data_IF_736914120393
#
_entry.id   IF_736914120393
#
_cell.length_a   1.000
_cell.length_b   1.000
_cell.length_c   1.000
_cell.angle_alpha   90.00
_cell.angle_beta   90.00
_cell.angle_gamma   90.00
#
_symmetry.space_group_name_H-M   'P 1'
#
loop_
_entity.id
_entity.type
_entity.pdbx_description
1 polymer ?
#
# COMPACT_ATOMS: atom_id res chain seq x y z
N UNK A 1 17.77 46.40 19.71
CA UNK A 1 16.48 46.11 18.39
C UNK A 1 17.87 45.34 17.39
N UNK A 2 18.90 46.20 16.67
CA UNK A 2 19.76 44.89 16.10
C UNK A 2 20.13 43.24 16.19
N UNK A 3 20.65 43.65 17.61
CA UNK A 3 21.37 42.39 18.44
C UNK A 3 19.82 41.34 18.63
N UNK A 4 18.66 41.98 18.58
CA UNK A 4 17.85 40.65 19.01
C UNK A 4 17.15 40.02 17.41
N UNK A 5 17.17 40.95 16.31
CA UNK A 5 16.55 40.74 15.67
C UNK A 5 17.70 39.58 14.95
N UNK A 6 19.24 40.06 15.22
CA UNK A 6 20.24 38.77 14.72
C UNK A 6 20.14 37.34 15.20
N UNK A 7 19.52 37.67 16.82
CA UNK A 7 19.42 36.33 17.61
C UNK A 7 18.28 35.71 16.89
N UNK A 8 17.00 36.08 17.15
CA UNK A 8 15.95 35.45 16.25
C UNK A 8 15.86 35.24 14.73
N UNK A 9 16.57 35.68 14.44
CA UNK A 9 17.17 34.80 12.85
C UNK A 9 18.05 33.30 12.93
N UNK A 10 18.92 33.60 13.81
CA UNK A 10 19.59 32.11 14.23
C UNK A 10 19.04 31.33 14.69
N UNK A 11 18.24 31.52 15.73
CA UNK A 11 17.07 30.88 16.31
C UNK A 11 16.59 29.94 15.42
N UNK A 12 15.88 31.02 14.44
CA UNK A 12 14.96 30.25 13.20
C UNK A 12 15.56 29.22 12.58
N UNK A 13 16.79 29.86 12.23
CA UNK A 13 17.37 28.84 11.17
C UNK A 13 18.38 28.01 11.76
N UNK A 14 17.86 27.57 13.19
CA UNK A 14 18.60 26.34 13.75
C UNK A 14 17.04 25.48 13.79
N UNK A 15 16.08 25.90 14.34
CA UNK A 15 14.27 25.47 14.34
C UNK A 15 14.55 25.11 13.01
N UNK A 16 14.48 25.32 11.55
CA UNK A 16 14.31 25.24 10.52
C UNK A 16 15.27 24.14 10.17
N UNK A 17 16.48 24.00 10.77
CA UNK A 17 17.38 22.76 10.17
C UNK A 17 16.86 21.38 11.31
N UNK A 18 16.44 21.85 12.71
CA UNK A 18 16.11 20.49 13.22
C UNK A 18 14.68 19.89 12.44
N UNK A 19 14.15 20.62 12.21
CA UNK A 19 12.82 19.90 11.07
C UNK A 19 12.67 19.25 9.86
N UNK A 20 13.80 20.23 9.05
CA UNK A 20 13.84 19.42 8.19
C UNK A 20 15.25 18.03 8.11
N UNK A 21 15.84 18.22 9.41
CA UNK A 21 16.43 16.80 9.51
C UNK A 21 15.23 15.82 10.21
N UNK A 22 14.58 16.35 10.77
CA UNK A 22 13.33 15.30 11.65
C UNK A 22 12.27 14.82 10.34
N UNK A 23 12.01 15.76 9.00
CA UNK A 23 11.08 15.52 7.74
C UNK A 23 11.60 14.28 6.91
N UNK A 24 12.82 14.59 6.84
CA UNK A 24 14.16 13.66 6.29
C UNK A 24 14.01 12.07 6.87
N UNK A 25 14.77 12.33 8.10
CA UNK A 25 14.24 10.85 8.76
C UNK A 25 13.05 9.83 8.44
N UNK A 26 12.10 10.87 9.16
CA UNK A 26 10.38 10.37 8.32
C UNK A 26 10.20 9.69 6.94
N UNK A 27 10.71 10.93 5.75
CA UNK A 27 10.73 10.41 4.57
C UNK A 27 11.54 8.90 4.29
N UNK A 28 13.07 8.58 4.99
CA UNK A 28 13.66 7.65 5.14
C UNK A 28 12.94 6.33 5.55
N UNK A 29 11.70 6.33 6.36
CA UNK A 29 11.40 5.44 6.84
C UNK A 29 10.28 5.09 6.41
N UNK A 30 9.28 6.52 5.49
CA UNK A 30 8.66 6.20 4.86
C UNK A 30 8.79 4.88 4.00
N UNK A 31 9.64 5.46 3.11
CA UNK A 31 10.42 5.04 1.70
C UNK A 31 10.94 3.51 2.21
N UNK A 32 11.21 3.36 2.95
CA UNK A 32 11.92 1.80 3.68
C UNK A 32 10.69 0.86 3.74
N UNK A 33 9.54 1.48 4.35
CA UNK A 33 8.24 0.64 4.49
C UNK A 33 7.45 0.55 3.16
N UNK A 34 7.31 1.36 2.24
CA UNK A 34 6.83 1.05 1.33
C UNK A 34 7.83 0.21 0.40
N UNK A 35 8.68 -0.06 0.40
CA UNK A 35 9.81 -1.15 -0.28
C UNK A 35 9.75 -2.56 0.47
N UNK A 36 9.65 -2.57 1.80
CA UNK A 36 9.39 -4.09 2.43
C UNK A 36 8.11 -4.64 2.02
N UNK A 37 6.97 -3.73 1.55
CA UNK A 37 5.55 -3.88 0.63
C UNK A 37 5.54 -4.30 -0.01
N UNK A 38 5.96 -3.85 -0.56
CA UNK A 38 6.28 -4.06 -2.14
C UNK A 38 6.98 -5.39 -2.50
N UNK A 39 7.87 -5.35 -1.82
CA UNK A 39 8.99 -7.12 -1.52
C UNK A 39 7.83 -8.12 -1.03
N UNK A 40 7.31 -7.90 -0.42
CA UNK A 40 6.03 -9.03 0.35
C UNK A 40 5.54 -9.17 -0.17
N UNK A 41 4.69 -8.50 -1.19
CA UNK A 41 3.45 -8.55 -2.53
C UNK A 41 4.17 -9.33 -3.47
N UNK A 42 5.28 -8.52 -3.48
CA UNK A 42 6.22 -9.80 -5.05
C UNK A 42 6.65 -11.12 -4.88
N UNK A 43 6.76 -11.00 -3.67
CA UNK A 43 7.14 -12.65 -3.37
C UNK A 43 5.87 -13.21 -3.34
N UNK A 44 4.33 -13.00 -2.44
CA UNK A 44 3.88 -13.54 -2.43
C UNK A 44 3.09 -14.00 -3.96
N UNK A 45 2.91 -13.02 -4.97
CA UNK A 45 2.25 -13.91 -6.19
C UNK A 45 3.27 -14.50 -6.55
N UNK A 46 4.26 -15.02 -6.57
CA UNK A 46 5.38 -15.81 -6.77
C UNK A 46 4.72 -17.33 -6.69
N UNK A 47 4.19 -17.39 -5.22
CA UNK A 47 3.81 -18.29 -4.83
C UNK A 47 2.27 -18.64 -5.48
N UNK A 48 1.76 -17.70 -5.83
CA UNK A 48 0.61 -17.85 -6.60
C UNK A 48 0.37 -18.66 -7.86
N UNK A 49 1.54 -17.93 -8.33
CA UNK A 49 2.12 -18.05 -9.76
C UNK A 49 2.62 -19.79 -9.89
N UNK A 50 3.36 -20.30 -8.71
CA UNK A 50 3.64 -21.69 -8.20
C UNK A 50 2.28 -22.84 -8.16
N UNK A 51 1.31 -22.07 -7.58
CA UNK A 51 -0.16 -22.67 -8.08
C UNK A 51 -0.25 -22.66 -6.01
N UNK A 52 0.17 -22.19 -5.38
CA UNK A 52 -0.11 -21.99 -3.86
C UNK A 52 -1.56 -21.34 -4.00
N UNK A 53 -2.48 -22.11 -3.05
CA UNK A 53 -3.80 -21.73 -2.56
C UNK A 53 -3.61 -20.23 -2.27
N UNK A 54 -4.68 -19.25 -2.99
CA UNK A 54 -4.27 -17.79 -2.89
C UNK A 54 -5.08 -17.43 -1.23
N UNK A 55 -5.85 -18.33 -0.46
CA UNK A 55 -5.98 -17.81 1.21
C UNK A 55 -5.08 -17.99 1.78
N UNK A 56 -3.98 -19.48 1.55
CA UNK A 56 -2.95 -19.36 2.40
C UNK A 56 -1.85 -18.03 2.06
N UNK A 57 -1.69 -17.84 0.66
CA UNK A 57 -0.94 -16.56 0.19
C UNK A 57 -0.97 -15.55 0.88
N UNK A 58 -2.24 -15.20 0.82
CA UNK A 58 -2.77 -13.65 1.77
C UNK A 58 -2.65 -13.81 2.92
N UNK A 59 -3.18 -14.95 4.05
CA UNK A 59 -3.05 -15.05 5.19
C UNK A 59 -1.96 -15.01 5.49
N UNK A 60 -0.10 -15.22 4.81
CA UNK A 60 0.98 -15.02 5.26
C UNK A 60 1.22 -13.45 4.68
N UNK A 61 0.75 -12.88 3.91
CA UNK A 61 0.91 -11.80 3.01
C UNK A 61 0.17 -11.02 4.34
N UNK A 62 -1.02 -10.79 5.03
CA UNK A 62 -2.01 -10.06 5.99
C UNK A 62 -0.43 -10.21 7.36
N UNK A 63 0.18 -11.20 7.88
CA UNK A 63 1.28 -11.01 8.33
C UNK A 63 1.92 -10.71 8.23
N UNK A 64 3.17 -10.45 7.24
CA UNK A 64 3.77 -9.76 6.71
C UNK A 64 4.02 -8.31 6.70
N UNK A 65 2.29 -7.80 6.63
CA UNK A 65 2.06 -6.76 7.00
C UNK A 65 1.12 -6.34 8.33
N UNK A 66 1.22 -7.03 9.10
CA UNK A 66 0.96 -6.72 10.78
C UNK A 66 1.12 -5.39 10.99
N UNK A 67 0.11 -4.56 11.76
CA UNK A 67 0.11 -3.73 12.30
C UNK A 67 0.30 -2.30 11.12
N UNK A 68 0.00 -2.76 10.01
CA UNK A 68 0.39 -1.61 9.14
C UNK A 68 -1.05 -1.39 8.38
N UNK A 69 -1.51 -2.77 7.56
CA UNK A 69 -2.24 -3.39 6.87
C UNK A 69 -3.91 -3.11 7.32
N UNK A 70 -4.82 -3.29 6.68
CA UNK A 70 -6.85 -3.78 7.12
C UNK A 70 -6.93 -4.67 6.68
N UNK A 71 -6.41 -4.81 5.32
CA UNK A 71 -6.97 -5.61 4.01
C UNK A 71 -6.07 -6.33 2.87
N UNK A 72 -5.60 -7.05 2.87
CA UNK A 72 -5.16 -7.92 1.72
C UNK A 72 -6.05 -8.71 0.91
N UNK A 73 -6.34 -8.40 -0.65
CA UNK A 73 -6.82 -9.57 -1.70
C UNK A 73 -6.28 -9.55 -2.67
N UNK A 74 -6.88 -10.11 -3.03
CA UNK A 74 -6.70 -10.88 -4.56
C UNK A 74 -7.66 -10.94 -5.61
N UNK A 75 -8.11 -10.30 -6.47
CA UNK A 75 -9.10 -10.31 -7.70
C UNK A 75 -8.26 -10.95 -8.81
N UNK A 76 -9.27 -12.22 -9.18
CA UNK A 76 -8.79 -13.09 -10.18
C UNK A 76 -9.07 -13.29 -11.40
N UNK A 77 -9.64 -12.84 -12.64
CA UNK A 77 -10.19 -12.91 -13.95
C UNK A 77 -10.61 -14.47 -13.82
N UNK A 78 -11.95 -14.72 -13.80
CA UNK A 78 -12.51 -15.84 -14.28
C UNK A 78 -12.35 -16.59 -12.67
N UNK A 79 -11.52 -16.06 -11.84
CA UNK A 79 -11.76 -17.22 -10.43
C UNK A 79 -12.75 -16.06 -9.76
N UNK A 80 -12.39 -15.19 -9.68
CA UNK A 80 -13.14 -14.28 -8.66
C UNK A 80 -12.29 -13.17 -7.21
N UNK A 81 -12.89 -12.79 -6.42
CA UNK A 81 -12.09 -12.21 -5.47
C UNK A 81 -12.09 -12.50 -3.81
N UNK A 82 -10.95 -12.85 -3.81
CA UNK A 82 -10.32 -13.35 -2.08
C UNK A 82 -9.79 -12.21 -1.45
N UNK A 83 -10.12 -12.47 -0.06
CA UNK A 83 -10.00 -11.34 1.27
C UNK A 83 -8.94 -12.29 2.16
N UNK A 84 -8.44 -11.48 3.01
CA UNK A 84 -7.99 -11.66 4.24
C UNK A 84 -7.62 -10.43 4.94
N UNK A 85 -8.16 -10.28 6.26
CA UNK A 85 -9.43 -11.28 6.98
C UNK A 85 -10.58 -10.89 5.92
N UNK A 86 -11.39 -12.46 6.25
CA UNK A 86 -12.55 -12.73 5.15
C UNK A 86 -13.47 -11.51 5.88
N UNK A 87 -14.13 -10.88 4.84
CA UNK A 87 -14.96 -9.68 4.42
C UNK A 87 -16.14 -10.13 3.53
N UNK A 88 -17.74 -9.91 4.01
CA UNK A 88 -18.36 -10.14 3.08
C UNK A 88 -18.88 -8.67 1.64
N UNK A 89 -18.34 -9.47 0.81
CA UNK A 89 -18.41 -8.98 -0.55
C UNK A 89 -19.83 -8.83 -1.07
N UNK A 90 -20.21 -7.55 -0.44
CA UNK A 90 -21.67 -6.92 -1.09
C UNK A 90 -21.92 -7.52 -2.86
N UNK A 91 -22.93 -7.97 -2.39
CA UNK A 91 -23.65 -8.79 -4.24
C UNK A 91 -23.77 -7.99 -5.60
N UNK A 92 -23.20 -6.30 -5.15
CA UNK A 92 -23.13 -5.85 -6.25
C UNK A 92 -21.63 -4.98 -6.42
N UNK A 93 -20.80 -5.47 -6.04
CA UNK A 93 -19.19 -5.28 -5.54
C UNK A 93 -18.82 -5.58 -7.07
N UNK A 94 -18.59 -4.93 -8.17
CA UNK A 94 -17.69 -4.74 -9.08
C UNK A 94 -15.94 -4.48 -9.06
N UNK A 95 -15.50 -5.44 -8.79
CA UNK A 95 -13.68 -5.08 -8.95
C UNK A 95 -13.70 -4.61 -10.07
N UNK A 96 -13.68 -4.42 -11.34
CA UNK A 96 -13.36 -4.08 -12.68
C UNK A 96 -13.34 -2.70 -12.78
N UNK A 97 -13.91 -1.80 -11.77
CA UNK A 97 -14.06 -0.88 -12.00
C UNK A 97 -13.89 0.26 -10.54
N UNK A 98 -12.42 -0.48 -10.02
CA UNK A 98 -11.74 -0.49 -8.91
C UNK A 98 -10.54 1.05 -9.59
N UNK A 99 -10.43 1.56 -8.91
CA UNK A 99 -8.77 2.27 -9.41
C UNK A 99 -7.33 1.14 -9.22
N UNK A 100 -7.76 0.52 -7.79
CA UNK A 100 -6.30 -0.52 -8.06
C UNK A 100 -6.53 -1.78 -8.66
N UNK A 101 -7.59 -2.10 -9.71
CA UNK A 101 -7.41 -2.78 -10.20
C UNK A 101 -7.55 -2.76 -11.54
N UNK A 102 -7.75 -1.19 -12.10
CA UNK A 102 -8.27 -0.68 -13.45
C UNK A 102 -6.80 -0.13 -13.67
N UNK A 103 -5.86 0.79 -12.98
CA UNK A 103 -4.63 1.07 -13.04
C UNK A 103 -3.58 0.38 -13.05
N UNK A 104 -3.09 -0.41 -12.48
CA UNK A 104 -2.39 -1.93 -12.25
C UNK A 104 -2.76 -2.73 -13.48
N UNK A 105 -3.92 -2.47 -13.83
CA UNK A 105 -4.29 -3.51 -15.08
C UNK A 105 -3.83 -3.15 -16.27
N UNK A 106 -3.66 -1.62 -16.62
CA UNK A 106 -3.36 -0.95 -17.47
C UNK A 106 -1.95 -0.38 -17.39
N UNK A 107 -1.58 -0.63 -16.60
CA UNK A 107 0.39 -0.07 -16.38
C UNK A 107 0.79 -1.31 -16.03
N UNK A 108 0.24 -2.68 -16.07
CA UNK A 108 0.75 -3.81 -16.63
C UNK A 108 2.44 -3.79 -15.17
N UNK A 109 2.22 -2.97 -13.89
CA UNK A 109 2.99 -3.06 -13.09
C UNK A 109 2.84 -2.85 -11.80
N UNK A 110 3.48 -2.79 -11.17
CA UNK A 110 2.92 -2.47 -9.65
C UNK A 110 2.49 -0.96 -9.51
N UNK A 111 1.74 -0.62 -8.59
CA UNK A 111 1.21 0.95 -8.56
C UNK A 111 0.53 1.29 -6.75
N UNK A 112 1.51 2.22 -6.36
CA UNK A 112 0.35 2.89 -5.43
C UNK A 112 -0.12 3.69 -5.79
N UNK A 113 -1.38 3.20 -5.45
CA UNK A 113 -3.02 3.98 -5.70
C UNK A 113 -3.07 5.75 -4.45
N UNK A 114 -3.35 6.54 -5.48
CA UNK A 114 -3.98 7.63 -4.58
C UNK A 114 -5.03 7.14 -2.79
N UNK A 115 -4.53 8.13 -1.98
CA UNK A 115 -5.20 7.69 -1.05
C UNK A 115 -7.04 7.76 -0.87
N UNK A 116 -7.51 7.07 -0.12
CA UNK A 116 -9.20 6.95 -0.12
C UNK A 116 -9.56 6.06 1.22
N UNK A 117 -11.05 6.78 1.57
CA UNK A 117 -11.77 6.31 2.51
C UNK A 117 -12.15 5.11 2.24
N UNK A 118 -11.65 3.72 3.05
CA UNK A 118 -12.25 2.53 3.01
C UNK A 118 -13.49 2.44 4.18
N UNK A 119 -14.80 2.29 3.61
CA UNK A 119 -15.59 1.83 4.15
C UNK A 119 -15.67 0.57 5.32
N UNK A 120 -14.73 0.01 5.06
CA UNK A 120 -14.59 -1.47 5.64
C UNK A 120 -14.06 -1.09 7.22
N UNK A 121 -13.04 0.11 6.78
CA UNK A 121 -12.29 0.37 8.90
C UNK A 121 -12.83 1.63 9.00
N UNK A 122 -13.57 2.68 7.89
CA UNK A 122 -13.87 3.76 8.01
C UNK A 122 -12.74 4.63 8.51
N UNK A 123 -11.34 4.45 8.00
CA UNK A 123 -10.46 5.45 7.43
C UNK A 123 -9.45 5.34 6.33
N UNK A 124 -9.10 6.37 6.20
CA UNK A 124 -7.77 6.66 4.97
C UNK A 124 -6.88 5.76 4.64
N UNK A 125 -6.94 4.68 3.11
CA UNK A 125 -6.38 3.94 2.85
C UNK A 125 -5.40 4.51 1.71
N UNK A 126 -4.06 4.24 1.26
CA UNK A 126 -3.43 3.76 0.37
C UNK A 126 -3.39 2.03 -0.28
N UNK A 127 -3.82 1.84 -0.88
CA UNK A 127 -3.66 1.11 -1.54
C UNK A 127 -2.43 0.43 -2.64
N UNK A 128 -1.52 -0.70 -2.17
CA UNK A 128 -0.22 -1.20 -2.78
C UNK A 128 -0.88 -1.92 -3.66
N UNK A 129 -0.90 -1.90 -4.70
CA UNK A 129 -1.50 -3.19 -6.30
C UNK A 129 -0.26 -3.89 -7.18
N UNK A 130 -0.23 -4.85 -7.23
CA UNK A 130 0.81 -5.63 -8.02
C UNK A 130 -0.25 -6.63 -9.04
N UNK A 131 0.03 -6.90 -10.26
CA UNK A 131 -0.27 -7.36 -11.29
C UNK A 131 0.07 -9.25 -11.08
N UNK A 132 -0.88 -9.62 -11.30
CA UNK A 132 -0.81 -11.21 -11.94
C UNK A 132 -0.70 -11.71 -13.00
N UNK A 133 0.67 -11.49 -13.53
CA UNK A 133 0.77 -11.63 -14.81
C UNK A 133 1.40 -13.27 -14.89
N UNK A 134 0.47 -13.78 -15.81
CA UNK A 134 1.18 -15.51 -16.64
C UNK A 134 1.05 -15.15 -18.10
N UNK A 135 2.42 -15.79 -18.53
CA UNK A 135 3.02 -15.96 -19.81
C UNK A 135 2.59 -14.54 -20.76
N UNK A 136 3.00 -13.50 -19.95
CA UNK A 136 2.67 -11.97 -20.43
C UNK A 136 0.74 -11.24 -20.00
N UNK A 137 0.30 -12.30 -20.00
CA UNK A 137 -1.21 -11.95 -19.99
C UNK A 137 -1.67 -11.35 -18.75
N UNK A 138 -2.22 -10.49 -18.35
CA UNK A 138 -3.13 -10.05 -17.29
C UNK A 138 -3.30 -10.91 -16.93
N UNK A 139 -3.48 -11.70 -15.35
CA UNK A 139 -4.60 -12.57 -14.67
C UNK A 139 -5.40 -12.07 -13.95
N UNK A 140 -4.97 -10.72 -13.06
CA UNK A 140 -5.19 -10.32 -11.65
C UNK A 140 -4.44 -9.17 -11.01
N UNK A 141 -5.15 -8.98 -9.88
CA UNK A 141 -4.11 -8.37 -8.88
C UNK A 141 -4.12 -8.52 -7.60
N UNK A 142 -2.75 -8.81 -6.67
CA UNK A 142 -2.38 -9.01 -5.60
C UNK A 142 -2.69 -7.38 -4.50
N UNK A 143 -3.20 -7.04 -3.70
CA UNK A 143 -3.66 -5.64 -3.22
C UNK A 143 -3.54 -6.05 -1.75
N UNK A 144 -2.97 -4.29 -0.94
CA UNK A 144 -2.89 -4.45 0.37
C UNK A 144 -3.61 -2.98 0.64
N UNK A 145 -4.38 -3.17 1.38
CA UNK A 145 -4.93 -1.34 1.93
C UNK A 145 -3.79 -1.13 3.00
N UNK A 146 -3.23 -0.20 2.93
CA UNK A 146 -2.18 0.68 4.01
C UNK A 146 -2.76 1.74 4.70
N UNK A 147 -3.12 1.13 5.80
CA UNK A 147 -3.30 2.29 6.87
C UNK A 147 -2.46 3.68 7.07
N UNK A 148 -2.93 4.75 6.11
CA UNK A 148 -2.47 5.88 5.54
C UNK A 148 -1.06 6.78 6.93
N UNK A 149 -2.09 6.46 8.05
CA UNK A 149 -1.14 7.12 9.40
C UNK A 149 -0.78 5.89 10.08
N UNK A 150 -0.38 5.03 9.58
CA UNK A 150 1.34 3.81 9.56
C UNK A 150 1.99 4.06 8.70
N UNK A 151 2.14 5.00 7.57
CA UNK A 151 2.94 5.07 6.40
C UNK A 151 4.02 6.11 7.55
N UNK A 152 3.54 7.18 7.91
CA UNK A 152 4.47 8.35 9.08
C UNK A 152 5.01 8.02 10.36
#
# INVERSE_FOLDING_TARGET
MLNEAVKISKDLDAFLREEVVKIEKSLKKVKSNMKKIEESVKAKIQRILAGESVDTVLRDLYKDLEGITTLVYAAIDGVGMFTYPKIEIGAGFDYTKRPWYMETKRAMKEMWIEPYLDYNVKDYVVTFSYPIIEKGMFKGVVCADIMLRKLF
#
